data_IF_985608881266
#
_entry.id   IF_985608881266
#
_cell.length_a   1.000
_cell.length_b   1.000
_cell.length_c   1.000
_cell.angle_alpha   90.00
_cell.angle_beta   90.00
_cell.angle_gamma   90.00
#
_symmetry.space_group_name_H-M   'P 1'
#
loop_
_entity.id
_entity.type
_entity.pdbx_description
1 polymer ?
#
# COMPACT_ATOMS: atom_id res chain seq x y z
N UNK A 1 6.30 -31.07 -6.43
CA UNK A 1 7.25 -30.08 -6.99
C UNK A 1 6.45 -28.76 -6.81
N UNK A 2 5.81 -27.99 -6.33
CA UNK A 2 4.66 -27.14 -6.93
C UNK A 2 5.28 -25.71 -5.88
N UNK A 3 6.69 -25.28 -6.05
CA UNK A 3 6.89 -24.26 -4.92
C UNK A 3 7.19 -22.89 -5.94
N UNK A 4 6.81 -23.35 -6.99
CA UNK A 4 6.69 -22.12 -8.33
C UNK A 4 5.77 -20.83 -8.12
N UNK A 5 4.55 -21.38 -8.10
CA UNK A 5 3.29 -20.59 -7.92
C UNK A 5 3.72 -20.06 -6.32
N UNK A 6 3.56 -20.00 -5.53
CA UNK A 6 3.45 -19.52 -4.53
C UNK A 6 4.91 -18.11 -4.30
N UNK A 7 6.05 -18.54 -4.56
CA UNK A 7 7.18 -17.29 -4.55
C UNK A 7 6.43 -16.29 -5.75
N UNK A 8 6.03 -16.71 -7.00
CA UNK A 8 6.04 -15.74 -7.61
C UNK A 8 4.19 -14.92 -7.38
N UNK A 9 3.55 -15.50 -7.22
CA UNK A 9 2.21 -14.86 -6.44
C UNK A 9 2.48 -13.91 -5.61
N UNK A 10 3.45 -13.91 -4.81
CA UNK A 10 3.88 -13.00 -3.43
C UNK A 10 4.13 -12.15 -4.15
N UNK A 11 5.46 -12.00 -5.16
CA UNK A 11 6.14 -10.88 -5.82
C UNK A 11 5.19 -9.96 -6.47
N UNK A 12 4.86 -10.76 -7.01
CA UNK A 12 3.13 -9.91 -7.98
C UNK A 12 1.86 -9.40 -6.53
N UNK A 13 1.87 -10.35 -5.90
CA UNK A 13 1.08 -9.20 -4.77
C UNK A 13 1.53 -8.05 -3.92
N UNK A 14 2.96 -7.86 -3.53
CA UNK A 14 3.45 -7.42 -3.04
C UNK A 14 3.70 -5.86 -4.73
N UNK A 15 3.91 -6.06 -5.23
CA UNK A 15 4.13 -5.11 -6.56
C UNK A 15 2.81 -4.76 -6.56
N UNK A 16 1.94 -5.46 -6.28
CA UNK A 16 0.28 -4.49 -6.77
C UNK A 16 0.19 -4.01 -5.70
N UNK A 17 0.53 -4.04 -4.50
CA UNK A 17 0.07 -3.53 -3.27
C UNK A 17 0.87 -2.44 -3.48
N UNK A 18 2.48 -2.12 -3.75
CA UNK A 18 3.22 -0.79 -3.97
C UNK A 18 2.48 -0.02 -5.39
N UNK A 19 1.91 -0.54 -6.44
CA UNK A 19 1.09 0.22 -7.31
C UNK A 19 0.19 0.65 -6.89
N UNK A 20 -0.90 -0.44 -6.26
CA UNK A 20 -2.06 0.19 -5.75
C UNK A 20 -2.03 1.43 -4.76
N UNK A 21 -0.87 1.32 -3.70
CA UNK A 21 -0.74 2.29 -3.21
C UNK A 21 -0.25 3.88 -3.16
N UNK A 22 0.73 3.78 -4.39
CA UNK A 22 1.24 4.92 -5.82
C UNK A 22 0.28 5.59 -6.25
N UNK A 23 -1.06 4.69 -7.09
CA UNK A 23 -2.63 5.11 -7.53
C UNK A 23 -3.57 5.85 -6.58
N UNK A 24 -3.68 4.76 -5.19
CA UNK A 24 -4.12 5.76 -4.06
C UNK A 24 -3.94 7.00 -3.89
N UNK A 25 -2.33 7.04 -3.57
CA UNK A 25 -1.41 8.33 -3.09
C UNK A 25 -1.98 9.41 -4.27
N UNK A 26 -1.25 9.16 -5.13
CA UNK A 26 -1.85 10.39 -6.35
C UNK A 26 -3.39 10.75 -6.43
N UNK A 27 -4.14 9.33 -6.42
CA UNK A 27 -5.41 10.20 -6.44
C UNK A 27 -5.81 11.06 -5.22
N UNK A 28 -5.50 10.99 -4.13
CA UNK A 28 -5.62 11.89 -3.07
C UNK A 28 -5.15 12.90 -3.08
N UNK A 29 -3.66 13.04 -3.55
CA UNK A 29 -2.78 14.24 -3.85
C UNK A 29 -3.68 15.14 -5.23
N UNK A 30 -3.88 14.33 -5.96
CA UNK A 30 -5.07 14.99 -7.02
C UNK A 30 -6.20 15.95 -5.95
N UNK A 31 -6.67 15.54 -5.56
CA UNK A 31 -8.03 15.86 -4.77
C UNK A 31 -7.34 16.93 -3.87
N UNK A 32 -6.11 16.72 -3.19
CA UNK A 32 -5.97 18.20 -2.49
C UNK A 32 -5.58 19.25 -3.00
N UNK A 33 -4.98 18.54 -4.69
CA UNK A 33 -4.40 20.21 -5.18
C UNK A 33 -5.84 21.51 -6.14
N UNK A 34 -6.59 20.06 -6.33
CA UNK A 34 -7.95 20.53 -6.96
C UNK A 34 -8.78 21.37 -6.03
N UNK A 35 -8.78 20.61 -4.86
CA UNK A 35 -9.00 21.35 -3.65
C UNK A 35 -8.91 22.63 -3.13
N UNK A 36 -7.17 23.02 -3.72
CA UNK A 36 -6.87 24.32 -3.14
C UNK A 36 -7.48 24.97 -4.56
N UNK A 37 -7.41 24.45 -5.43
CA UNK A 37 -7.21 25.57 -6.84
C UNK A 37 -9.40 26.10 -6.66
N UNK A 38 -10.31 24.66 -6.18
CA UNK A 38 -11.52 25.01 -5.94
C UNK A 38 -11.77 26.08 -4.50
N UNK A 39 -10.89 26.35 -3.85
CA UNK A 39 -11.17 26.94 -2.10
C UNK A 39 -12.01 26.00 -1.63
N UNK A 40 -11.94 24.71 -2.04
CA UNK A 40 -12.65 24.02 -0.70
C UNK A 40 -11.61 23.10 0.40
N UNK A 41 -11.54 23.71 0.99
CA UNK A 41 -11.05 23.57 2.74
C UNK A 41 -11.20 22.65 3.22
N UNK A 42 -12.01 21.95 3.34
CA UNK A 42 -13.23 20.82 3.89
C UNK A 42 -12.51 19.48 2.99
N UNK A 43 -12.25 19.45 1.71
CA UNK A 43 -12.19 18.27 0.92
C UNK A 43 -10.18 18.12 0.68
N UNK A 44 -9.87 19.13 1.24
CA UNK A 44 -8.55 19.63 1.03
C UNK A 44 -7.98 18.75 2.33
N UNK A 45 -8.74 19.64 3.41
CA UNK A 45 -8.47 18.39 5.08
C UNK A 45 -8.93 16.47 4.70
N UNK A 46 -9.73 16.74 4.49
CA UNK A 46 -10.43 15.27 4.22
C UNK A 46 -9.00 14.25 3.14
N UNK A 47 -8.54 14.90 2.35
CA UNK A 47 -7.99 14.69 1.65
C UNK A 47 -6.65 13.92 2.55
N UNK A 48 -6.08 14.82 3.32
CA UNK A 48 -4.61 14.65 4.11
C UNK A 48 -4.97 13.69 5.25
N UNK A 49 -6.14 14.04 5.72
CA UNK A 49 -6.50 13.09 6.89
C UNK A 49 -7.20 11.81 6.97
N UNK A 50 -7.77 11.44 5.27
CA UNK A 50 -7.83 10.32 5.20
C UNK A 50 -6.84 9.12 4.31
N UNK A 51 -6.21 10.04 3.53
CA UNK A 51 -5.03 9.93 2.59
C UNK A 51 -3.81 9.23 3.20
N UNK A 52 -2.71 9.86 4.29
CA UNK A 52 -2.11 10.18 4.45
C UNK A 52 -2.22 8.67 5.76
N UNK A 53 -3.02 8.72 6.78
CA UNK A 53 -3.26 7.31 6.89
C UNK A 53 -3.50 6.13 6.28
N UNK A 54 -4.36 6.22 5.47
CA UNK A 54 -5.04 4.80 4.55
C UNK A 54 -3.79 4.68 3.62
N UNK A 55 -2.89 5.40 2.89
CA UNK A 55 -1.49 5.56 2.47
C UNK A 55 -0.27 4.38 3.67
N UNK A 56 -0.34 4.90 4.35
CA UNK A 56 0.45 4.63 5.92
C UNK A 56 -0.18 2.84 6.16
N UNK A 57 -1.62 2.68 6.11
CA UNK A 57 -1.71 1.59 6.42
C UNK A 57 -1.97 0.76 5.17
N UNK A 58 -1.65 1.35 4.37
CA UNK A 58 -1.56 0.08 3.01
C UNK A 58 -0.08 -0.22 2.78
N UNK A 59 0.95 0.37 3.64
CA UNK A 59 2.52 0.28 3.35
C UNK A 59 2.53 -0.53 4.80
N UNK A 60 1.91 -0.64 5.73
CA UNK A 60 1.74 -1.59 6.87
C UNK A 60 1.57 -2.83 6.44
N UNK A 61 0.08 -3.07 5.39
CA UNK A 61 -0.10 -4.82 5.33
C UNK A 61 0.61 -5.02 4.34
N UNK A 62 1.58 -4.53 3.57
CA UNK A 62 2.31 -4.96 2.65
C UNK A 62 3.47 -5.12 3.33
N UNK A 63 3.99 -4.80 4.30
CA UNK A 63 5.21 -5.01 5.11
C UNK A 63 5.10 -6.29 6.29
N UNK A 64 3.31 -6.00 6.65
CA UNK A 64 3.34 -7.21 7.80
C UNK A 64 3.22 -8.51 6.80
N UNK A 65 2.49 -8.62 5.35
CA UNK A 65 2.57 -9.67 4.62
C UNK A 65 3.84 -10.38 4.05
N UNK A 66 5.06 -9.42 4.06
CA UNK A 66 5.95 -9.86 4.44
C UNK A 66 7.21 -10.61 5.18
N UNK A 67 6.71 -10.04 6.79
CA UNK A 67 7.34 -10.62 7.69
C UNK A 67 7.20 -11.68 8.08
N UNK A 68 5.65 -12.16 8.21
CA UNK A 68 5.38 -13.62 8.21
C UNK A 68 5.50 -14.59 7.64
N UNK A 69 6.00 -14.02 6.36
CA UNK A 69 6.86 -15.01 5.60
C UNK A 69 8.12 -15.56 5.46
N UNK A 70 9.16 -14.21 5.57
CA UNK A 70 10.91 -14.69 6.48
C UNK A 70 10.80 -15.23 7.48
N UNK A 71 9.17 -15.02 8.66
CA UNK A 71 9.67 -15.85 8.96
C UNK A 71 9.26 -17.64 9.79
N UNK A 72 8.32 -17.98 8.32
CA UNK A 72 7.77 -19.09 8.12
C UNK A 72 9.25 -19.72 7.34
N UNK A 73 9.88 -18.96 6.50
CA UNK A 73 11.22 -19.37 5.52
C UNK A 73 12.24 -19.92 6.64
N UNK A 74 12.43 -18.74 7.70
CA UNK A 74 13.34 -19.13 8.77
C UNK A 74 13.32 -20.13 9.67
N UNK A 75 12.32 -20.83 10.08
CA UNK A 75 11.90 -21.82 11.11
C UNK A 75 12.14 -23.01 10.42
N UNK A 76 11.45 -23.02 8.62
CA UNK A 76 11.47 -24.56 7.84
C UNK A 76 13.00 -24.43 7.56
N UNK A 77 14.15 -24.07 7.90
CA UNK A 77 15.46 -23.95 7.43
C UNK A 77 16.15 -24.66 9.19
N UNK A 78 15.78 -24.51 10.22
CA UNK A 78 16.58 -24.65 11.40
C UNK A 78 15.51 -26.28 11.61
#
# INVERSE_FOLDING_TARGET
>A
MFIFPKFLLQHLGILFGYIFNIGLSLIFLNMAITSIFEKDYESFIFSLIVGIPLSAWTIYLIRSGYSEHKEQEEQKKS
#
